data_IF_164106828910
#
_entry.id   IF_164106828910
#
_cell.length_a   1.000
_cell.length_b   1.000
_cell.length_c   1.000
_cell.angle_alpha   90.00
_cell.angle_beta   90.00
_cell.angle_gamma   90.00
#
_symmetry.space_group_name_H-M   'P 1'
#
loop_
_entity.id
_entity.type
_entity.pdbx_description
1 polymer ?
#
# COMPACT_ATOMS: atom_id res chain seq x y z
N UNK A 1 16.26 -0.43 24.76
CA UNK A 1 16.05 -2.14 24.17
C UNK A 1 16.20 -1.85 22.39
N UNK A 2 16.76 -2.26 21.89
CA UNK A 2 16.82 -2.21 20.54
C UNK A 2 16.54 -2.84 19.57
N UNK A 3 14.99 -2.70 18.51
CA UNK A 3 14.46 -3.17 17.86
C UNK A 3 15.21 -3.17 16.33
N UNK A 4 15.55 -4.47 15.79
CA UNK A 4 16.02 -4.47 14.70
C UNK A 4 15.02 -5.04 13.41
N UNK A 5 15.00 -4.76 12.41
CA UNK A 5 14.53 -5.70 11.40
C UNK A 5 15.35 -6.11 10.20
N UNK A 6 15.31 -7.35 10.02
CA UNK A 6 15.80 -7.95 8.72
C UNK A 6 14.86 -8.14 7.89
N UNK A 7 15.24 -7.86 6.45
CA UNK A 7 14.00 -7.52 5.70
C UNK A 7 14.50 -8.33 4.59
N UNK A 8 13.79 -9.27 4.08
CA UNK A 8 14.02 -9.90 2.60
C UNK A 8 13.71 -9.08 1.60
N UNK A 9 14.27 -8.61 1.06
CA UNK A 9 13.09 -7.51 -0.35
C UNK A 9 13.36 -8.33 -1.51
N UNK A 10 13.88 -9.92 -2.01
CA UNK A 10 13.55 -10.15 -2.77
C UNK A 10 12.07 -11.26 -2.64
N UNK A 11 11.40 -11.39 -1.57
CA UNK A 11 10.39 -12.11 -1.47
C UNK A 11 9.01 -11.05 -1.03
N UNK A 12 9.77 -9.82 -0.97
CA UNK A 12 8.81 -9.21 -0.48
C UNK A 12 9.23 -7.89 -1.43
N UNK A 13 9.07 -7.40 -2.31
CA UNK A 13 8.77 -6.00 -3.23
C UNK A 13 8.37 -5.24 -2.52
N UNK A 14 9.02 -4.53 -1.67
CA UNK A 14 8.24 -3.26 -1.33
C UNK A 14 8.36 -2.16 -1.81
N UNK A 15 7.24 -1.03 -1.84
CA UNK A 15 7.28 0.14 -1.97
C UNK A 15 8.07 1.07 -1.10
N UNK A 16 8.96 2.34 -1.97
CA UNK A 16 9.51 3.00 -0.88
C UNK A 16 9.53 3.28 0.28
N UNK A 17 7.90 3.43 -0.02
CA UNK A 17 7.14 4.42 1.07
C UNK A 17 6.85 3.64 2.10
N UNK A 18 7.05 2.24 1.88
CA UNK A 18 6.60 1.27 2.90
C UNK A 18 8.30 0.72 4.04
N UNK A 19 9.76 1.30 3.53
CA UNK A 19 10.62 1.16 3.90
C UNK A 19 11.10 2.21 5.12
N UNK A 20 10.69 3.53 4.42
CA UNK A 20 10.40 4.73 5.88
C UNK A 20 9.83 4.60 6.61
N UNK A 21 8.44 3.80 6.63
CA UNK A 21 7.70 3.75 7.68
C UNK A 21 8.64 2.76 8.75
N UNK A 22 9.19 2.07 8.07
CA UNK A 22 9.96 0.91 8.73
C UNK A 22 11.22 1.36 9.33
N UNK A 23 11.76 2.28 9.17
CA UNK A 23 13.27 2.96 9.83
C UNK A 23 12.04 3.78 10.12
N UNK A 24 10.87 4.13 10.61
CA UNK A 24 10.67 5.04 12.20
C UNK A 24 10.21 4.09 12.92
N UNK A 25 9.95 2.82 13.00
CA UNK A 25 9.15 1.68 13.61
C UNK A 25 10.16 1.29 14.23
N UNK A 26 11.21 1.12 13.64
CA UNK A 26 12.76 0.06 14.07
C UNK A 26 14.04 1.29 14.25
N UNK A 27 14.81 0.32 15.17
CA UNK A 27 16.15 1.13 15.37
C UNK A 27 16.94 0.63 14.39
N UNK A 28 16.76 -0.04 13.73
CA UNK A 28 17.89 -0.56 12.62
C UNK A 28 16.87 -1.44 11.74
N UNK A 29 17.30 -1.25 9.95
CA UNK A 29 16.45 -2.25 9.30
C UNK A 29 17.82 -2.55 8.66
N UNK A 30 17.91 -3.95 8.57
CA UNK A 30 18.72 -4.85 7.93
C UNK A 30 18.30 -5.22 6.42
N UNK A 31 18.57 -4.87 5.61
CA UNK A 31 18.38 -5.40 4.07
C UNK A 31 19.25 -6.35 3.93
N UNK A 32 18.93 -7.54 3.06
CA UNK A 32 19.89 -8.75 2.81
C UNK A 32 18.94 -8.87 1.27
N UNK A 33 19.92 -8.64 0.00
CA UNK A 33 19.68 -9.57 -1.26
C UNK A 33 21.08 -10.07 -1.91
N UNK A 34 20.63 -10.96 -2.99
CA UNK A 34 21.60 -11.41 -3.81
C UNK A 34 21.34 -10.89 -5.39
N UNK A 35 20.11 -10.64 -5.50
CA UNK A 35 19.71 -10.18 -7.11
C UNK A 35 18.80 -8.75 -6.71
N UNK A 36 18.71 -8.00 -7.04
CA UNK A 36 17.36 -7.17 -6.50
C UNK A 36 17.83 -6.02 -8.11
N UNK A 37 16.06 -6.04 -8.41
CA UNK A 37 15.65 -4.98 -9.74
C UNK A 37 15.05 -3.33 -8.88
N UNK A 38 15.45 -3.32 -7.39
CA UNK A 38 15.10 -2.28 -6.93
C UNK A 38 15.01 -0.79 -7.46
N UNK A 39 14.15 -0.45 -7.92
CA UNK A 39 14.78 0.99 -8.58
C UNK A 39 13.80 2.17 -7.55
N UNK A 40 15.30 3.09 -7.59
CA UNK A 40 14.81 4.14 -6.02
C UNK A 40 14.28 5.53 -6.95
N UNK A 41 13.74 6.13 -6.65
CA UNK A 41 13.64 7.39 -7.21
C UNK A 41 15.41 8.59 -6.18
N UNK A 42 15.56 9.67 -7.17
CA UNK A 42 16.53 10.27 -6.74
C UNK A 42 16.14 10.71 -4.95
N UNK A 43 14.74 11.62 -4.69
CA UNK A 43 14.67 12.00 -3.83
C UNK A 43 14.32 11.10 -2.82
N UNK A 44 14.52 9.83 -2.50
CA UNK A 44 14.34 8.97 -1.74
C UNK A 44 15.40 8.75 -1.60
N UNK A 45 16.42 8.67 -2.69
CA UNK A 45 17.98 8.24 -2.59
C UNK A 45 18.29 9.09 -1.25
N UNK A 46 18.17 10.72 -1.11
CA UNK A 46 18.34 11.35 0.00
C UNK A 46 18.31 11.29 1.58
N UNK A 47 17.13 10.60 1.85
CA UNK A 47 16.23 9.59 3.09
C UNK A 47 17.16 8.77 3.44
N UNK A 48 17.45 7.85 1.95
CA UNK A 48 18.50 6.95 2.38
C UNK A 48 19.39 6.53 2.74
N UNK A 49 20.36 8.05 2.23
CA UNK A 49 22.09 8.13 2.51
C UNK A 49 22.04 8.64 3.81
N UNK A 50 21.27 9.21 4.65
CA UNK A 50 20.98 9.74 5.73
C UNK A 50 20.55 8.63 6.38
N UNK A 51 20.18 7.71 6.48
CA UNK A 51 19.62 6.46 7.30
C UNK A 51 21.37 5.48 7.37
N UNK A 52 21.46 5.44 5.82
CA UNK A 52 22.90 4.35 5.81
C UNK A 52 24.02 5.34 6.53
N UNK A 53 23.81 6.58 6.62
CA UNK A 53 25.10 7.33 7.69
C UNK A 53 25.00 6.90 9.09
N UNK A 54 23.72 7.16 9.69
CA UNK A 54 23.51 7.17 10.64
C UNK A 54 23.39 5.57 11.15
N UNK A 55 23.26 4.67 10.52
CA UNK A 55 23.68 3.13 10.61
C UNK A 55 22.59 2.60 11.02
N UNK A 56 21.18 3.42 10.51
CA UNK A 56 19.73 3.24 11.20
C UNK A 56 19.29 2.46 9.42
N UNK A 57 20.09 2.02 8.21
CA UNK A 57 19.65 1.55 7.18
C UNK A 57 20.93 0.63 6.88
N UNK A 58 20.78 -0.78 6.97
CA UNK A 58 22.33 -1.30 6.63
C UNK A 58 21.83 -2.13 5.06
N UNK A 59 22.37 -2.23 4.34
CA UNK A 59 21.88 -2.88 3.21
C UNK A 59 23.18 -3.65 2.35
N UNK A 60 23.10 -4.71 2.57
CA UNK A 60 23.78 -6.17 2.46
C UNK A 60 23.62 -7.11 1.14
N UNK A 61 24.96 -6.69 0.74
CA UNK A 61 24.50 -7.51 -0.93
C UNK A 61 25.15 -8.82 -0.59
N UNK A 62 24.40 -10.30 -0.94
CA UNK A 62 25.27 -11.72 -1.40
C UNK A 62 26.28 -11.81 -2.02
N UNK A 63 27.94 -12.04 -1.43
CA UNK A 63 28.92 -12.43 -2.67
C UNK A 63 28.19 -13.58 -3.89
N UNK A 64 27.35 -14.45 -3.62
CA UNK A 64 26.97 -15.23 -4.79
C UNK A 64 25.59 -14.86 -4.95
N UNK A 65 25.06 -15.33 -5.95
CA UNK A 65 23.79 -15.28 -6.41
C UNK A 65 23.11 -17.20 -6.62
N UNK A 66 21.93 -16.86 -5.97
CA UNK A 66 20.99 -18.46 -6.11
C UNK A 66 20.11 -18.00 -5.05
N UNK A 67 19.01 -19.44 -5.06
CA UNK A 67 17.83 -19.23 -4.57
C UNK A 67 17.69 -18.91 -3.12
N UNK A 68 18.87 -19.35 -1.87
CA UNK A 68 18.31 -19.40 -1.06
C UNK A 68 19.78 -18.02 -0.25
N UNK A 69 20.03 -17.30 -1.63
CA UNK A 69 21.16 -16.43 -1.16
C UNK A 69 21.08 -15.43 0.12
N UNK A 70 19.44 -14.97 -0.43
CA UNK A 70 19.59 -13.86 0.87
C UNK A 70 18.65 -14.41 2.14
N UNK A 71 18.33 -15.71 2.10
CA UNK A 71 17.74 -16.25 3.48
C UNK A 71 18.92 -16.73 4.09
N UNK A 72 20.18 -17.55 3.63
CA UNK A 72 21.45 -17.46 3.87
C UNK A 72 22.33 -16.19 4.57
N UNK A 73 22.03 -15.45 4.30
CA UNK A 73 21.99 -13.82 4.42
C UNK A 73 21.23 -13.14 5.79
N UNK A 74 20.20 -13.49 5.56
CA UNK A 74 19.50 -13.62 6.70
C UNK A 74 19.57 -13.91 8.08
N UNK A 75 19.75 -15.48 8.14
CA UNK A 75 20.04 -16.73 8.90
C UNK A 75 21.30 -16.22 9.70
N UNK A 76 22.77 -15.88 8.89
CA UNK A 76 23.72 -15.53 9.75
C UNK A 76 23.79 -13.81 9.91
N UNK A 77 23.23 -12.91 9.48
CA UNK A 77 23.11 -11.81 10.59
C UNK A 77 22.03 -12.04 11.60
N UNK A 78 21.09 -13.11 11.47
CA UNK A 78 19.88 -13.11 12.64
C UNK A 78 21.29 -13.60 13.68
N UNK A 79 22.06 -15.01 13.31
CA UNK A 79 23.13 -15.62 14.50
C UNK A 79 24.03 -14.36 14.66
N UNK A 80 24.46 -13.43 14.24
CA UNK A 80 25.24 -12.74 14.33
C UNK A 80 24.84 -11.10 15.42
N UNK A 81 23.59 -10.93 15.20
CA UNK A 81 22.95 -10.13 16.17
C UNK A 81 23.04 -10.77 17.10
N UNK A 82 22.50 -11.99 17.42
CA UNK A 82 22.34 -12.77 18.72
C UNK A 82 23.54 -12.97 19.32
N UNK A 83 24.99 -13.09 18.83
CA UNK A 83 25.76 -12.74 19.96
C UNK A 83 25.96 -11.20 20.33
N UNK A 84 25.44 -10.30 19.80
CA UNK A 84 26.02 -8.82 19.87
C UNK A 84 24.74 -8.24 21.20
N UNK A 85 23.35 -8.41 20.81
CA UNK A 85 22.38 -7.88 21.34
C UNK A 85 22.62 -8.21 22.73
N UNK A 86 21.98 -7.59 23.59
CA UNK A 86 21.58 -7.77 25.03
C UNK A 86 20.54 -8.66 25.21
N UNK A 87 20.13 -9.61 26.26
CA UNK A 87 18.79 -9.84 26.52
C UNK A 87 17.98 -9.24 26.43
N UNK A 88 16.49 -9.69 26.03
CA UNK A 88 15.26 -8.51 25.76
C UNK A 88 15.82 -7.78 24.31
N UNK A 89 16.48 -7.68 23.57
CA UNK A 89 16.42 -7.31 22.53
C UNK A 89 15.37 -8.05 21.40
N UNK A 90 14.68 -6.98 20.31
CA UNK A 90 13.75 -7.67 19.63
C UNK A 90 14.51 -7.75 18.14
N UNK A 91 14.30 -8.63 17.72
CA UNK A 91 14.60 -8.48 15.86
C UNK A 91 13.59 -9.75 15.58
N UNK A 92 13.07 -8.58 14.26
CA UNK A 92 11.58 -8.91 13.60
C UNK A 92 12.25 -9.49 12.19
N UNK A 93 11.94 -10.50 11.65
CA UNK A 93 12.13 -11.43 10.57
C UNK A 93 10.94 -10.73 9.51
N UNK A 94 11.10 -9.78 8.79
CA UNK A 94 10.40 -9.83 7.30
C UNK A 94 10.50 -10.67 6.29
N UNK A 95 10.05 -11.86 6.03
CA UNK A 95 9.72 -12.71 4.63
C UNK A 95 8.47 -13.29 4.73
N UNK A 96 8.16 -13.77 3.42
CA UNK A 96 7.27 -14.71 2.84
C UNK A 96 7.74 -15.68 2.83
N UNK A 97 8.95 -15.78 3.31
CA UNK A 97 8.98 -17.71 3.15
C UNK A 97 8.99 -18.19 4.68
N UNK A 98 8.06 -19.21 4.58
CA UNK A 98 8.13 -20.46 5.93
C UNK A 98 9.45 -20.83 6.66
N UNK A 99 10.60 -20.99 5.69
CA UNK A 99 11.70 -21.26 6.36
C UNK A 99 12.62 -20.37 7.31
N UNK A 100 11.97 -19.01 6.88
CA UNK A 100 12.40 -18.32 8.15
C UNK A 100 12.09 -18.28 9.21
N UNK A 101 10.80 -18.79 9.70
CA UNK A 101 10.16 -19.55 11.11
C UNK A 101 11.67 -19.87 11.76
N UNK A 102 12.33 -20.77 10.92
CA UNK A 102 13.44 -21.14 11.99
C UNK A 102 14.18 -20.20 12.68
N UNK A 103 14.83 -19.48 11.99
CA UNK A 103 16.00 -18.24 12.43
C UNK A 103 15.26 -17.90 13.49
N UNK A 104 13.62 -17.44 13.58
CA UNK A 104 12.70 -16.57 14.35
C UNK A 104 12.85 -17.56 16.04
N UNK A 105 12.47 -19.06 15.44
CA UNK A 105 12.80 -19.92 16.57
C UNK A 105 14.23 -19.94 17.46
N UNK A 106 15.54 -19.59 16.79
CA UNK A 106 16.55 -19.82 16.89
C UNK A 106 16.55 -19.05 17.72
N UNK A 107 16.43 -17.65 17.17
CA UNK A 107 16.69 -15.79 18.37
C UNK A 107 16.11 -16.28 19.07
N UNK A 108 14.64 -16.84 19.41
CA UNK A 108 14.21 -16.74 20.95
C UNK A 108 14.73 -18.04 21.83
N UNK A 109 15.58 -18.92 21.36
CA UNK A 109 16.31 -19.93 22.34
C UNK A 109 17.62 -19.30 22.88
N UNK A 110 17.60 -18.49 21.89
CA UNK A 110 19.03 -17.54 23.09
C UNK A 110 18.58 -16.01 23.70
N UNK A 111 17.25 -15.93 23.63
CA UNK A 111 16.40 -15.27 24.90
C UNK A 111 16.36 -13.47 23.95
N UNK A 112 16.17 -13.89 23.06
CA UNK A 112 15.88 -12.72 21.64
C UNK A 112 14.19 -12.72 21.41
N UNK A 113 13.70 -11.59 21.71
CA UNK A 113 11.85 -11.93 21.10
C UNK A 113 12.24 -11.37 19.48
N UNK A 114 11.54 -11.70 18.59
CA UNK A 114 11.30 -12.59 17.68
C UNK A 114 10.06 -12.70 16.92
N UNK A 115 9.68 -12.11 15.47
CA UNK A 115 8.79 -12.95 15.20
C UNK A 115 8.84 -12.66 13.89
N UNK A 116 8.44 -13.47 12.97
CA UNK A 116 8.17 -13.35 11.07
C UNK A 116 7.25 -13.08 10.56
N UNK A 117 7.20 -11.34 10.11
CA UNK A 117 6.49 -10.67 9.60
C UNK A 117 6.12 -10.61 8.09
N UNK A 118 4.80 -10.84 7.82
CA UNK A 118 4.48 -11.18 6.51
C UNK A 118 4.74 -9.49 5.95
N UNK A 119 3.84 -8.54 6.87
CA UNK A 119 3.80 -6.98 6.11
C UNK A 119 3.77 -6.50 7.60
N UNK A 120 3.91 -5.42 7.04
CA UNK A 120 4.03 -3.87 8.19
C UNK A 120 3.08 -4.19 9.21
N UNK A 121 3.43 -3.86 11.06
CA UNK A 121 3.01 -3.89 11.72
C UNK A 121 2.40 -2.86 12.21
N UNK A 122 1.37 -2.22 12.09
CA UNK A 122 0.51 -1.37 13.08
C UNK A 122 1.19 -1.01 14.12
N UNK A 123 1.83 0.39 14.30
CA UNK A 123 2.30 0.81 15.90
C UNK A 123 1.24 0.09 17.32
N UNK A 124 1.96 -0.45 18.35
CA UNK A 124 1.31 -0.71 19.26
C UNK A 124 0.60 -0.14 20.64
N UNK A 125 -0.50 -0.26 20.92
CA UNK A 125 -1.28 0.76 22.17
C UNK A 125 -0.95 -0.04 22.98
N UNK A 126 -0.64 0.15 24.21
CA UNK A 126 -0.03 -0.04 25.54
C UNK A 126 -0.64 -1.12 26.05
N UNK A 127 0.18 -1.43 27.01
CA UNK A 127 0.13 -2.93 27.59
C UNK A 127 -0.91 -2.66 28.98
N UNK A 128 -2.18 -3.43 29.13
CA UNK A 128 -3.19 -4.04 30.25
C UNK A 128 -2.30 -4.55 30.96
N UNK A 129 -2.91 -4.61 32.23
CA UNK A 129 -3.04 -5.64 32.98
C UNK A 129 -3.67 -6.68 32.85
N UNK A 130 -3.55 -7.79 33.29
CA UNK A 130 -5.01 -8.41 33.80
C UNK A 130 -5.10 -8.47 34.91
N UNK A 131 -7.04 -8.46 34.84
CA UNK A 131 -8.23 -9.02 36.00
C UNK A 131 -9.12 -9.11 34.67
N UNK A 132 -9.31 -10.50 34.66
CA UNK A 132 -10.98 -10.68 35.02
C UNK A 132 -12.06 -10.12 34.85
N UNK A 133 -13.02 -11.32 34.31
CA UNK A 133 -14.48 -11.06 34.03
C UNK A 133 -14.98 -10.37 34.59
N UNK A 134 -16.36 -9.73 34.22
CA UNK A 134 -17.57 -9.64 34.19
C UNK A 134 -18.23 -8.94 33.51
N UNK A 135 -19.18 -9.77 33.09
CA UNK A 135 -20.73 -9.16 32.08
C UNK A 135 -21.66 -8.14 32.77
N UNK A 136 -21.84 -6.71 32.23
CA UNK A 136 -23.30 -6.93 32.53
C UNK A 136 -23.79 -5.23 30.86
N UNK A 137 -24.88 -5.70 30.68
CA UNK A 137 -25.75 -4.88 30.14
C UNK A 137 -25.81 -3.98 29.74
N UNK A 138 -25.84 -2.64 29.40
CA UNK A 138 -26.66 -1.38 29.14
C UNK A 138 -26.52 -0.92 27.80
N UNK A 139 -27.51 -1.02 27.20
CA UNK A 139 -27.94 -0.03 25.90
C UNK A 139 -27.67 1.26 25.72
N UNK A 140 -26.80 1.91 25.14
CA UNK A 140 -26.73 2.95 24.35
C UNK A 140 -26.68 2.95 23.04
N UNK A 141 -27.89 3.83 21.96
CA UNK A 141 -27.80 4.19 20.93
C UNK A 141 -26.65 5.19 20.46
N UNK A 142 -25.81 4.61 20.30
CA UNK A 142 -25.04 5.77 19.16
C UNK A 142 -24.37 4.59 18.00
N UNK A 143 -25.28 5.31 16.94
CA UNK A 143 -24.66 4.40 15.54
C UNK A 143 -23.30 4.78 15.09
N UNK A 144 -22.72 4.18 15.81
CA UNK A 144 -21.04 3.72 15.46
C UNK A 144 -21.61 3.48 13.91
N UNK A 145 -21.07 4.58 12.69
CA UNK A 145 -20.82 4.10 11.14
C UNK A 145 -20.17 2.95 11.28
N UNK A 146 -20.37 1.26 10.88
CA UNK A 146 -20.01 0.16 10.76
C UNK A 146 -19.49 0.71 9.52
N UNK A 147 -18.01 0.67 8.84
CA UNK A 147 -17.62 1.03 7.53
C UNK A 147 -18.57 0.46 6.59
N UNK A 148 -18.87 1.16 5.99
CA UNK A 148 -19.69 0.54 4.54
C UNK A 148 -18.94 -0.29 3.23
N UNK A 149 -17.37 -0.37 3.48
CA UNK A 149 -16.63 -0.96 2.83
C UNK A 149 -16.30 -1.76 3.53
N UNK A 150 -15.68 -2.59 4.85
CA UNK A 150 -15.60 -3.84 5.17
C UNK A 150 -16.59 -5.05 4.73
N UNK A 151 -17.82 -4.72 4.99
CA UNK A 151 -19.19 -5.56 4.52
C UNK A 151 -18.82 -5.97 2.90
N UNK A 152 -18.41 -4.81 1.74
CA UNK A 152 -18.47 -5.31 0.38
C UNK A 152 -17.33 -6.14 0.30
N UNK A 153 -16.46 -5.45 1.21
CA UNK A 153 -14.68 -7.01 1.47
C UNK A 153 -15.17 -8.13 1.38
N UNK A 154 -15.91 -8.12 2.50
CA UNK A 154 -16.47 -9.96 3.11
C UNK A 154 -17.53 -10.40 2.06
N UNK A 155 -18.84 -9.48 1.17
CA UNK A 155 -19.22 -10.66 0.21
C UNK A 155 -18.87 -10.92 -0.96
N UNK A 156 -17.67 -10.04 -0.96
CA UNK A 156 -16.99 -10.18 -2.12
C UNK A 156 -15.86 -11.76 -1.75
N UNK A 157 -15.19 -12.26 -0.66
CA UNK A 157 -14.73 -13.22 -0.57
C UNK A 157 -15.58 -14.52 0.07
N UNK A 158 -16.93 -14.00 0.45
CA UNK A 158 -17.98 -15.18 0.71
C UNK A 158 -18.73 -16.00 -1.18
N UNK A 159 -18.39 -14.47 -1.70
CA UNK A 159 -18.39 -15.29 -3.22
C UNK A 159 -17.59 -16.60 -3.68
N UNK A 160 -16.37 -16.27 -3.00
CA UNK A 160 -15.22 -17.24 -3.21
C UNK A 160 -15.10 -18.56 -2.28
N UNK A 161 -15.39 -17.85 -1.36
CA UNK A 161 -14.70 -18.62 -0.28
C UNK A 161 -16.51 -18.97 0.94
N UNK A 162 -16.78 -19.86 1.20
CA UNK A 162 -18.11 -20.22 1.89
C UNK A 162 -17.09 -21.34 2.98
N UNK A 163 -16.96 -21.02 4.12
CA UNK A 163 -16.87 -21.28 5.65
C UNK A 163 -18.04 -22.37 5.63
N UNK A 164 -18.63 -23.20 5.95
CA UNK A 164 -19.51 -24.51 6.59
C UNK A 164 -19.94 -23.97 7.54
N UNK A 165 -19.55 -24.02 8.71
CA UNK A 165 -19.80 -23.19 10.30
C UNK A 165 -19.10 -22.03 10.77
N UNK A 166 -20.46 -21.83 11.84
CA UNK A 166 -20.21 -20.33 12.19
C UNK A 166 -19.22 -20.11 13.06
N UNK A 167 -18.29 -21.10 13.76
CA UNK A 167 -17.06 -20.90 14.22
C UNK A 167 -15.79 -20.38 13.11
N UNK A 168 -16.17 -20.99 12.39
CA UNK A 168 -14.79 -20.60 11.02
C UNK A 168 -15.33 -19.65 10.45
N UNK A 169 -16.81 -19.11 10.27
CA UNK A 169 -16.82 -18.09 9.58
C UNK A 169 -16.51 -17.06 10.68
N UNK A 170 -16.69 -16.88 11.64
CA UNK A 170 -16.33 -16.17 12.69
C UNK A 170 -14.55 -15.68 12.86
N UNK A 171 -13.88 -16.90 12.79
CA UNK A 171 -12.33 -17.04 12.66
C UNK A 171 -12.03 -16.16 11.18
N UNK A 172 -13.08 -16.26 9.91
CA UNK A 172 -12.74 -15.87 8.75
C UNK A 172 -13.03 -14.12 8.61
N UNK A 173 -14.10 -13.76 9.31
CA UNK A 173 -14.08 -12.47 9.37
C UNK A 173 -13.44 -12.27 9.99
N UNK A 174 -12.59 -12.06 11.83
CA UNK A 174 -11.69 -11.63 12.28
C UNK A 174 -10.04 -11.45 11.09
N UNK A 175 -10.02 -12.35 10.14
CA UNK A 175 -9.03 -12.40 9.34
C UNK A 175 -8.92 -11.66 8.64
N UNK A 176 -10.23 -11.78 7.58
CA UNK A 176 -10.70 -11.05 6.29
C UNK A 176 -10.69 -9.34 6.77
N UNK A 177 -11.45 -9.21 7.97
CA UNK A 177 -10.97 -7.82 8.29
C UNK A 177 -10.47 -6.93 9.50
N UNK A 178 -9.91 -7.80 9.97
CA UNK A 178 -8.71 -7.13 11.05
C UNK A 178 -9.74 -6.96 12.08
N UNK A 179 -10.90 -7.01 12.82
CA UNK A 179 -11.48 -7.07 13.84
C UNK A 179 -12.08 -7.88 14.78
N UNK A 180 -12.18 -7.25 15.88
CA UNK A 180 -11.88 -8.08 17.30
C UNK A 180 -13.58 -9.07 17.05
N UNK A 181 -13.02 -10.02 18.09
CA UNK A 181 -13.86 -11.32 18.21
C UNK A 181 -15.46 -10.83 18.20
N UNK A 182 -15.88 -9.56 18.96
CA UNK A 182 -16.93 -8.81 19.27
C UNK A 182 -17.28 -8.17 18.29
N UNK A 183 -16.68 -7.49 17.43
CA UNK A 183 -17.10 -6.83 16.08
C UNK A 183 -17.35 -8.10 14.79
N UNK A 184 -16.76 -9.04 14.86
CA UNK A 184 -16.91 -10.11 14.07
C UNK A 184 -18.14 -11.08 14.65
N UNK A 185 -18.95 -11.16 15.58
CA UNK A 185 -20.54 -11.00 16.01
C UNK A 185 -21.29 -9.93 14.87
N UNK A 186 -20.95 -8.79 15.54
CA UNK A 186 -21.89 -8.05 14.95
C UNK A 186 -21.96 -7.95 13.48
N UNK A 187 -20.83 -8.36 12.79
CA UNK A 187 -21.23 -8.70 11.42
C UNK A 187 -21.10 -9.93 11.08
N UNK A 188 -21.27 -10.80 11.57
CA UNK A 188 -22.37 -11.99 11.34
C UNK A 188 -23.52 -11.94 11.51
N UNK A 189 -24.46 -10.67 12.42
CA UNK A 189 -25.92 -10.43 13.10
C UNK A 189 -25.97 -9.21 11.56
N UNK A 190 -25.26 -8.55 11.33
CA UNK A 190 -25.55 -7.53 10.12
C UNK A 190 -25.40 -8.53 8.99
N UNK A 191 -24.91 -9.91 8.54
CA UNK A 191 -24.86 -9.98 7.56
C UNK A 191 -26.23 -11.18 7.49
N UNK A 192 -26.52 -11.78 8.76
CA UNK A 192 -28.09 -12.27 8.97
C UNK A 192 -29.39 -11.13 9.00
N UNK A 193 -29.23 -10.13 9.34
CA UNK A 193 -30.17 -9.28 9.30
C UNK A 193 -30.77 -8.71 7.73
N UNK A 194 -29.34 -8.66 7.04
CA UNK A 194 -29.45 -8.52 5.43
C UNK A 194 -29.85 -9.57 4.53
N UNK A 195 -29.75 -11.21 5.44
CA UNK A 195 -30.57 -12.10 4.75
C UNK A 195 -29.40 -12.57 3.60
N UNK A 196 -28.13 -12.28 3.96
CA UNK A 196 -26.93 -12.75 3.27
C UNK A 196 -26.87 -14.42 3.28
N UNK A 197 -26.65 -14.86 4.88
CA UNK A 197 -26.40 -15.66 5.48
C UNK A 197 -27.58 -16.40 6.33
N UNK A 198 -27.65 -17.42 6.50
CA UNK A 198 -28.54 -18.42 7.42
C UNK A 198 -28.27 -19.69 8.36
N UNK A 199 -28.15 -18.93 9.58
CA UNK A 199 -27.18 -19.88 10.23
C UNK A 199 -28.46 -21.21 11.34
N UNK A 200 -28.37 -22.12 11.11
CA UNK A 200 -29.07 -23.28 11.59
C UNK A 200 -28.44 -24.45 12.06
N UNK A 201 -28.21 -24.71 13.31
CA UNK A 201 -27.57 -25.63 13.99
C UNK A 201 -25.92 -25.92 14.25
N UNK A 202 -25.39 -24.85 14.15
CA UNK A 202 -23.85 -24.30 13.27
C UNK A 202 -23.73 -24.45 11.98
N UNK A 203 -24.27 -25.02 10.96
CA UNK A 203 -24.66 -25.15 9.36
C UNK A 203 -24.96 -23.40 8.99
N UNK A 204 -23.85 -23.34 7.95
CA UNK A 204 -24.36 -22.15 7.03
C UNK A 204 -24.87 -22.48 6.01
N UNK A 205 -26.14 -21.58 5.73
CA UNK A 205 -26.80 -21.27 4.44
C UNK A 205 -26.40 -20.19 3.67
N UNK A 206 -25.88 -20.03 2.55
CA UNK A 206 -25.70 -19.07 1.90
C UNK A 206 -26.75 -18.52 1.05
N UNK A 207 -27.13 -17.14 0.85
CA UNK A 207 -28.36 -16.73 0.15
C UNK A 207 -27.75 -15.86 -1.11
N UNK A 208 -27.09 -16.93 -2.27
CA UNK A 208 -26.25 -16.03 -3.21
C UNK A 208 -27.27 -15.28 -4.22
N UNK A 209 -28.34 -15.40 -4.30
CA UNK A 209 -29.02 -13.98 -4.74
C UNK A 209 -29.27 -13.38 -4.05
N UNK A 210 -29.09 -12.77 -3.08
CA UNK A 210 -28.58 -11.64 -1.79
C UNK A 210 -27.50 -10.90 -1.38
N UNK A 211 -26.36 -12.14 -1.45
CA UNK A 211 -25.22 -11.60 -1.33
C UNK A 211 -24.83 -10.96 -2.97
N UNK A 212 -25.59 -11.50 -4.15
CA UNK A 212 -25.28 -10.69 -5.50
C UNK A 212 -26.13 -9.74 -5.34
N UNK A 213 -27.38 -9.37 -4.61
CA UNK A 213 -28.06 -8.17 -4.93
C UNK A 213 -27.30 -7.30 -3.63
N UNK A 214 -27.22 -7.68 -2.62
CA UNK A 214 -26.31 -6.40 -1.86
C UNK A 214 -25.05 -6.25 -2.59
N UNK A 215 -23.82 -6.90 -3.04
CA UNK A 215 -23.14 -6.54 -3.94
C UNK A 215 -23.43 -5.63 -4.92
N UNK A 216 -24.66 -6.38 -5.62
CA UNK A 216 -24.88 -5.21 -6.97
C UNK A 216 -25.80 -3.64 -6.02
N UNK A 217 -26.15 -3.60 -5.29
CA UNK A 217 -26.74 -2.52 -4.47
C UNK A 217 -25.60 -1.56 -3.68
N UNK A 218 -24.46 -2.76 -3.22
CA UNK A 218 -22.94 -1.29 -2.72
C UNK A 218 -22.55 -1.14 -3.72
N UNK A 219 -22.08 -1.47 -5.07
CA UNK A 219 -21.77 -1.27 -6.46
C UNK A 219 -22.90 -0.15 -6.76
N UNK A 220 -24.01 -0.26 -6.69
CA UNK A 220 -24.80 1.24 -6.67
C UNK A 220 -24.52 2.60 -5.83
N UNK A 221 -23.99 2.12 -4.89
CA UNK A 221 -22.75 3.03 -4.13
C UNK A 221 -21.42 2.98 -4.73
N UNK A 222 -20.98 2.81 -5.94
CA UNK A 222 -20.24 3.57 -6.40
C UNK A 222 -20.67 3.05 -8.28
N UNK A 223 -21.30 4.00 -8.31
CA UNK A 223 -21.78 4.21 -10.01
C UNK A 223 -20.61 5.27 -10.32
N UNK A 224 -19.60 4.87 -10.90
CA UNK A 224 -18.19 5.38 -11.86
C UNK A 224 -18.77 5.30 -13.12
N UNK A 225 -20.18 5.73 -13.56
CA UNK A 225 -19.98 6.08 -14.99
C UNK A 225 -20.27 7.57 -14.85
N UNK A 226 -19.99 8.51 -15.66
CA UNK A 226 -19.00 9.63 -14.89
C UNK A 226 -19.46 10.44 -13.84
N UNK A 227 -18.72 10.68 -12.59
CA UNK A 227 -18.56 11.71 -11.67
C UNK A 227 -17.79 12.44 -12.61
N UNK A 228 -18.94 13.83 -13.03
CA UNK A 228 -18.20 14.79 -13.67
C UNK A 228 -16.40 15.24 -13.06
N UNK A 229 -15.53 15.19 -13.78
CA UNK A 229 -14.49 15.43 -13.43
C UNK A 229 -14.51 17.25 -13.18
N UNK A 230 -14.59 17.01 -11.60
CA UNK A 230 -13.66 18.33 -10.93
C UNK A 230 -12.46 17.78 -10.68
N UNK A 231 -11.68 17.67 -11.44
CA UNK A 231 -9.83 17.87 -11.65
C UNK A 231 -9.45 19.69 -10.81
N UNK A 232 -9.83 19.43 -9.03
CA UNK A 232 -10.08 20.31 -8.88
C UNK A 232 -8.49 20.52 -8.21
N UNK A 233 -8.13 21.74 -7.80
CA UNK A 233 -6.77 22.06 -7.38
C UNK A 233 -6.23 21.45 -5.85
N UNK A 234 -7.10 20.63 -5.18
CA UNK A 234 -6.67 19.97 -4.23
C UNK A 234 -6.31 18.48 -4.33
N UNK A 235 -6.35 18.04 -5.93
CA UNK A 235 -6.69 16.97 -6.51
C UNK A 235 -4.87 17.09 -6.98
N UNK A 236 -4.87 18.05 -7.78
CA UNK A 236 -3.72 18.49 -8.44
C UNK A 236 -2.81 18.29 -7.62
N UNK A 237 -2.83 19.15 -6.28
CA UNK A 237 -1.34 19.90 -5.18
C UNK A 237 -0.72 18.91 -5.03
N UNK A 238 -1.36 17.29 -4.77
CA UNK A 238 -0.74 16.18 -4.42
C UNK A 238 -0.10 15.69 -4.88
N UNK A 239 -0.11 15.74 -6.51
CA UNK A 239 0.51 15.04 -7.64
C UNK A 239 1.20 15.88 -8.52
N UNK A 240 2.58 15.94 -7.92
CA UNK A 240 3.88 16.59 -8.91
C UNK A 240 3.82 16.89 -10.23
N UNK A 241 2.89 15.22 -10.92
CA UNK A 241 2.91 15.36 -12.03
C UNK A 241 1.81 15.60 -12.79
N UNK A 242 0.55 15.79 -12.56
CA UNK A 242 -0.63 16.54 -12.93
C UNK A 242 0.08 17.97 -12.36
N UNK A 243 0.27 18.59 -11.27
CA UNK A 243 0.83 20.14 -11.11
C UNK A 243 1.73 20.31 -12.44
N UNK A 244 2.71 19.83 -13.13
CA UNK A 244 3.54 20.00 -14.54
C UNK A 244 2.33 20.25 -15.64
N UNK A 245 1.50 18.81 -15.34
CA UNK A 245 0.23 19.24 -16.82
C UNK A 245 -0.32 20.21 -16.91
N UNK A 246 -0.92 20.54 -15.17
CA UNK A 246 -1.54 22.23 -14.94
C UNK A 246 -0.43 23.07 -15.81
N UNK A 247 0.43 23.13 -15.05
CA UNK A 247 1.57 24.38 -15.11
C UNK A 247 1.61 24.67 -16.89
N UNK A 248 1.92 23.49 -17.73
CA UNK A 248 2.11 23.37 -19.23
C UNK A 248 0.87 24.07 -19.77
N UNK A 249 -0.42 23.60 -19.40
CA UNK A 249 -1.55 24.05 -20.14
C UNK A 249 -1.93 25.56 -19.79
N UNK A 250 -1.89 25.90 -18.80
CA UNK A 250 -1.80 27.41 -18.37
C UNK A 250 -0.41 28.54 -19.27
N UNK A 251 0.53 27.56 -19.24
CA UNK A 251 1.17 28.34 -20.75
C UNK A 251 0.69 28.04 -22.09
N UNK A 252 0.36 27.20 -22.28
CA UNK A 252 -0.53 26.83 -23.43
C UNK A 252 -1.30 27.57 -24.11
N UNK A 253 -2.23 27.81 -22.87
CA UNK A 253 -3.31 29.07 -22.83
C UNK A 253 -2.97 30.59 -23.29
N UNK A 254 -1.88 30.56 -23.01
CA UNK A 254 -0.93 32.08 -23.19
C UNK A 254 -0.80 32.17 -24.22
N UNK A 255 0.23 31.37 -24.81
CA UNK A 255 0.60 31.45 -25.87
C UNK A 255 -0.19 30.63 -27.55
N UNK A 256 -1.06 31.65 -27.45
CA UNK A 256 -2.48 31.37 -28.33
C UNK A 256 -1.87 30.66 -29.82
N UNK A 257 -0.34 31.80 -30.34
CA UNK A 257 -0.03 31.25 -31.82
C UNK A 257 1.43 31.32 -31.61
N UNK A 258 2.16 30.34 -30.62
CA UNK A 258 3.25 29.76 -31.08
C UNK A 258 3.15 28.82 -30.47
N UNK A 259 2.15 28.01 -30.66
CA UNK A 259 2.03 26.30 -30.01
C UNK A 259 3.11 25.47 -30.86
N UNK A 260 3.67 24.47 -30.21
CA UNK A 260 4.74 24.40 -30.98
C UNK A 260 4.16 22.90 -32.20
N UNK A 261 4.52 23.04 -33.41
CA UNK A 261 3.78 21.94 -34.34
C UNK A 261 4.75 21.00 -34.66
N UNK A 262 5.73 20.97 -34.47
CA UNK A 262 6.92 19.43 -34.23
C UNK A 262 7.04 19.02 -33.03
N UNK A 263 7.19 17.95 -32.96
CA UNK A 263 7.92 17.03 -32.14
C UNK A 263 8.99 17.65 -31.38
N UNK A 264 10.02 17.98 -31.59
CA UNK A 264 11.31 18.18 -31.71
C UNK A 264 11.06 19.72 -30.88
N UNK A 265 10.11 20.52 -31.07
CA UNK A 265 9.65 21.90 -30.94
C UNK A 265 8.86 21.55 -29.98
N UNK A 266 7.83 20.77 -29.42
CA UNK A 266 7.00 20.65 -28.20
C UNK A 266 8.30 20.21 -27.08
N UNK A 267 9.29 18.91 -27.57
CA UNK A 267 10.29 18.94 -26.81
C UNK A 267 11.28 20.35 -26.09
N UNK A 268 11.43 20.96 -26.98
CA UNK A 268 12.24 22.40 -26.60
C UNK A 268 11.21 22.87 -25.59
N UNK A 269 9.80 23.01 -26.03
CA UNK A 269 8.75 24.06 -25.09
C UNK A 269 8.60 23.52 -23.82
N UNK A 270 8.35 22.21 -23.31
CA UNK A 270 8.58 21.46 -22.16
C UNK A 270 9.90 21.56 -21.46
N UNK A 271 11.04 21.17 -21.82
CA UNK A 271 12.48 21.85 -21.43
C UNK A 271 12.27 22.82 -20.69
N UNK A 272 12.27 23.99 -21.51
CA UNK A 272 11.55 25.73 -21.19
C UNK A 272 11.05 25.97 -20.39
N UNK A 273 9.62 25.48 -20.25
CA UNK A 273 8.23 25.88 -19.57
C UNK A 273 8.52 25.45 -18.66
N UNK A 274 9.09 23.91 -18.09
CA UNK A 274 8.86 22.82 -16.75
C UNK A 274 10.11 23.04 -16.46
N UNK A 275 11.29 23.54 -16.75
CA UNK A 275 13.10 23.82 -16.47
C UNK A 275 13.00 22.21 -16.63
N UNK A 276 13.23 21.22 -17.74
CA UNK A 276 13.04 20.19 -17.63
C UNK A 276 14.49 19.61 -18.43
N UNK A 277 15.83 19.41 -17.77
CA UNK A 277 17.46 19.29 -18.16
C UNK A 277 17.55 17.93 -18.88
N UNK A 278 16.60 17.26 -18.87
CA UNK A 278 17.33 15.43 -19.17
C UNK A 278 16.01 15.31 -20.83
N UNK A 279 16.02 14.22 -21.47
CA UNK A 279 15.10 13.90 -22.47
C UNK A 279 14.27 13.23 -21.85
N UNK A 280 14.89 12.28 -20.59
CA UNK A 280 13.83 11.34 -20.11
C UNK A 280 12.49 11.65 -19.85
N UNK A 281 12.42 12.49 -18.67
CA UNK A 281 11.51 13.37 -18.58
C UNK A 281 10.60 14.04 -19.31
N UNK A 282 11.54 14.68 -20.03
CA UNK A 282 10.36 15.55 -21.68
C UNK A 282 9.23 14.35 -21.94
N UNK A 283 10.24 13.31 -22.61
CA UNK A 283 9.10 12.38 -23.43
C UNK A 283 8.22 11.47 -22.25
N UNK A 284 8.45 11.63 -20.68
CA UNK A 284 7.27 10.95 -19.73
C UNK A 284 6.46 12.64 -20.18
N UNK A 285 7.09 13.53 -19.71
CA UNK A 285 5.53 14.47 -20.13
C UNK A 285 4.89 14.43 -21.38
N UNK A 286 5.41 14.09 -22.38
CA UNK A 286 4.28 14.35 -23.48
C UNK A 286 3.72 12.82 -23.60
N UNK A 287 3.88 11.81 -23.20
CA UNK A 287 3.18 10.36 -22.63
C UNK A 287 1.71 11.24 -21.69
N UNK A 288 2.09 12.11 -20.43
CA UNK A 288 1.35 12.79 -19.80
C UNK A 288 0.29 13.30 -20.46
N UNK A 289 0.49 14.24 -21.21
CA UNK A 289 -0.19 15.43 -22.47
C UNK A 289 -0.90 14.19 -23.12
N UNK A 290 -0.37 13.16 -23.63
CA UNK A 290 -1.29 12.62 -24.37
C UNK A 290 -2.33 11.49 -23.70
N UNK A 291 -1.99 10.93 -22.76
CA UNK A 291 -2.97 10.23 -21.76
C UNK A 291 -4.15 11.49 -21.14
N UNK A 292 -4.07 12.43 -21.21
CA UNK A 292 -5.12 13.23 -20.44
C UNK A 292 -5.76 14.33 -22.25
N UNK A 293 -5.15 13.54 -23.08
CA UNK A 293 -6.03 14.23 -24.39
C UNK A 293 -5.65 15.21 -24.43
N UNK A 294 -4.40 16.01 -23.85
CA UNK A 294 -4.18 17.64 -24.02
C UNK A 294 -3.40 17.54 -25.41
N UNK A 295 -2.81 16.77 -25.84
CA UNK A 295 -1.91 16.50 -27.47
C UNK A 295 -2.50 15.37 -28.09
N UNK A 296 -2.77 15.39 -29.53
CA UNK A 296 -2.66 13.89 -30.31
C UNK A 296 -0.79 14.37 -30.84
N UNK A 297 -0.37 13.50 -31.42
CA UNK A 297 0.43 13.27 -32.68
C UNK A 297 0.22 12.21 -33.51
N UNK A 298 0.09 12.96 -34.89
CA UNK A 298 -0.18 12.68 -35.87
C UNK A 298 1.11 12.63 -36.82
N UNK A 299 1.80 11.47 -36.92
CA UNK A 299 3.07 11.55 -37.86
C UNK A 299 4.30 12.43 -37.38
N UNK A 300 4.26 13.54 -37.91
CA UNK A 300 5.37 14.81 -37.05
C UNK A 300 4.84 15.66 -36.60
N UNK A 301 3.40 15.95 -37.03
CA UNK A 301 2.46 17.06 -36.57
C UNK A 301 1.80 16.90 -35.08
N UNK A 302 2.05 18.15 -34.05
CA UNK A 302 1.38 17.95 -33.02
C UNK A 302 -0.09 18.33 -33.69
N UNK A 303 -1.16 17.88 -32.52
CA UNK A 303 -2.57 18.55 -32.70
C UNK A 303 -3.33 18.46 -31.53
N UNK A 304 -3.54 19.70 -31.05
CA UNK A 304 -3.69 20.43 -29.33
C UNK A 304 -5.21 20.50 -29.70
N UNK A 305 -5.73 19.68 -28.24
CA UNK A 305 -7.08 19.69 -28.24
C UNK A 305 -7.67 21.01 -27.48
N UNK A 306 -7.72 22.28 -27.87
CA UNK A 306 -8.30 22.97 -27.30
C UNK A 306 -9.40 23.15 -26.13
N UNK A 307 -10.22 22.19 -25.95
CA UNK A 307 -11.10 22.00 -24.87
C UNK A 307 -10.19 21.51 -23.58
N UNK A 308 -9.43 20.38 -23.56
CA UNK A 308 -8.55 19.86 -22.62
C UNK A 308 -7.58 20.86 -21.89
N UNK A 309 -7.33 22.01 -22.97
CA UNK A 309 -5.92 22.62 -22.28
C UNK A 309 -6.97 23.99 -21.61
N UNK A 310 -8.06 24.03 -21.58
CA UNK A 310 -8.86 25.33 -21.09
C UNK A 310 -9.27 24.47 -20.13
N UNK A 311 -9.96 23.28 -19.69
CA UNK A 311 -10.31 22.33 -18.71
C UNK A 311 -9.33 22.14 -17.68
N UNK A 312 -7.86 22.12 -18.24
CA UNK A 312 -6.74 22.31 -17.28
C UNK A 312 -6.56 23.48 -16.41
N UNK A 313 -6.55 24.43 -17.36
CA UNK A 313 -6.06 25.72 -17.23
C UNK A 313 -7.02 26.38 -15.88
N UNK A 314 -8.28 26.31 -16.15
CA UNK A 314 -9.37 27.07 -15.44
C UNK A 314 -9.60 26.46 -13.89
N UNK A 315 -8.74 25.11 -13.52
CA UNK A 315 -8.98 24.41 -12.48
C UNK A 315 -8.61 25.64 -11.91
N UNK A 316 -8.88 26.00 -10.02
CA UNK A 316 -8.96 26.95 -9.27
C UNK A 316 -8.39 26.42 -7.49
#
# INVERSE_FOLDING_TARGET
MKKVLLLDIENQSKKLRELTILLEQYHQVILVYATSNLVIALDDLMIFSQAIQEQRLLVIKMPKAGANSADFGLTFIAGRLSATLEQGSCVDVMSNDKEMSYAVELLSQVGIQSIQLKQLIESPKNPEPILVTQEKIVNQQESIPLVTQDITRVLEILVKNKPKKQKSLKKSLVVWCQIDKGKANIMIQTLQRMSCIMIKEDKIKYNEQTIQSVLLQSCKKIDISPIADEMTMAYISVRPHLMRVKQYCNYLEKIKNNKPTKQSGLENSLKSVLKLEQDAPVKNMINLLKKHKIIQIDGQKIIYQVDSIMQWASIK
#
